data_IF_386733458163
#
_entry.id   IF_386733458163
#
_cell.length_a   1.000
_cell.length_b   1.000
_cell.length_c   1.000
_cell.angle_alpha   90.00
_cell.angle_beta   90.00
_cell.angle_gamma   90.00
#
_symmetry.space_group_name_H-M   'P 1'
#
loop_
_entity.id
_entity.type
_entity.pdbx_description
1 polymer ?
#
# COMPACT_ATOMS: atom_id res chain seq x y z
N UNK A 1 -5.61 -9.06 -17.00
CA UNK A 1 -6.52 -8.03 -16.23
C UNK A 1 -5.27 -6.70 -16.01
N UNK A 2 -6.45 -5.31 -16.32
CA UNK A 2 -5.58 -4.59 -16.22
C UNK A 2 -5.40 -4.40 -14.40
N UNK A 3 -4.24 -4.59 -14.05
CA UNK A 3 -4.46 -3.56 -12.30
C UNK A 3 -3.53 -2.62 -12.38
N UNK A 4 -3.87 -2.12 -11.51
CA UNK A 4 -3.35 -0.29 -11.09
C UNK A 4 -2.28 -0.15 -9.64
N UNK A 5 -1.49 0.15 -9.89
CA UNK A 5 -0.22 0.43 -9.26
C UNK A 5 -0.68 1.91 -8.34
N UNK A 6 -0.52 2.37 -7.11
CA UNK A 6 -0.75 3.43 -6.82
C UNK A 6 -0.11 3.95 -5.90
N UNK A 7 0.21 5.44 -5.15
CA UNK A 7 0.87 5.53 -3.64
C UNK A 7 -0.53 6.44 -2.95
N UNK A 8 -0.09 6.03 -1.52
CA UNK A 8 -0.94 7.30 -1.07
C UNK A 8 0.28 8.12 -0.09
N UNK A 9 -0.12 9.56 -0.63
CA UNK A 9 0.71 10.70 -0.17
C UNK A 9 -0.04 11.78 0.61
N UNK A 10 0.82 11.79 1.84
CA UNK A 10 0.11 12.67 2.96
C UNK A 10 0.58 14.41 2.43
N UNK A 11 -0.39 15.06 2.62
CA UNK A 11 -0.50 16.93 2.50
C UNK A 11 0.38 17.59 2.92
N UNK A 12 0.95 16.91 4.48
CA UNK A 12 1.50 17.67 5.78
C UNK A 12 2.86 16.98 5.52
N UNK A 13 3.22 15.86 4.94
CA UNK A 13 4.85 15.11 5.11
C UNK A 13 4.75 14.52 3.46
N UNK A 14 6.51 14.40 3.17
CA UNK A 14 6.91 13.76 2.33
C UNK A 14 6.62 12.06 2.05
N UNK A 15 6.16 11.43 2.90
CA UNK A 15 6.01 10.29 3.21
C UNK A 15 4.89 9.89 2.32
N UNK A 16 4.88 8.39 1.66
CA UNK A 16 4.57 7.54 1.48
C UNK A 16 4.05 6.18 1.47
N UNK A 17 2.58 5.90 0.76
CA UNK A 17 2.63 4.00 1.02
C UNK A 17 2.17 3.97 -0.47
N UNK A 18 2.88 2.80 -1.37
CA UNK A 18 2.56 1.90 -2.24
C UNK A 18 1.92 1.17 -2.16
N UNK A 19 0.87 0.79 -3.19
CA UNK A 19 -0.07 -0.50 -3.01
C UNK A 19 -0.27 -0.54 -4.80
N UNK A 20 -1.03 -2.10 -4.73
CA UNK A 20 -1.53 -2.26 -6.04
C UNK A 20 -3.05 -2.42 -5.73
N UNK A 21 -3.97 -2.75 -7.14
CA UNK A 21 -5.49 -3.11 -6.77
C UNK A 21 -5.51 -3.23 -8.12
N UNK A 22 -6.77 -4.38 -8.39
CA UNK A 22 -7.40 -4.40 -9.59
C UNK A 22 -9.11 -3.39 -9.23
N UNK A 23 -9.08 -2.82 -8.05
CA UNK A 23 -10.62 -2.11 -8.11
C UNK A 23 -10.17 -0.64 -8.52
N UNK A 24 -11.49 0.36 -8.56
CA UNK A 24 -11.01 1.21 -8.52
C UNK A 24 -10.72 1.81 -7.54
N UNK A 25 -9.53 3.13 -8.05
CA UNK A 25 -8.89 3.82 -6.98
C UNK A 25 -9.69 4.59 -5.43
N UNK A 26 -10.40 5.18 -6.00
CA UNK A 26 -11.74 5.62 -4.98
C UNK A 26 -12.06 4.43 -3.66
N UNK A 27 -12.64 2.95 -4.27
CA UNK A 27 -13.02 1.91 -3.89
C UNK A 27 -11.82 1.86 -2.68
N UNK A 28 -10.50 1.74 -3.21
CA UNK A 28 -9.56 1.16 -2.30
C UNK A 28 -9.33 2.67 -1.38
N UNK A 29 -9.14 3.58 -1.64
CA UNK A 29 -8.86 4.64 -0.56
C UNK A 29 -9.86 4.75 0.74
N UNK A 30 -11.25 4.37 0.13
CA UNK A 30 -12.28 3.96 1.30
C UNK A 30 -11.75 2.72 1.82
N UNK A 31 -11.71 1.98 1.53
CA UNK A 31 -11.48 1.25 1.97
C UNK A 31 -10.18 0.95 3.19
N UNK A 32 -9.28 1.66 2.59
CA UNK A 32 -7.90 2.39 4.05
C UNK A 32 -8.60 2.87 4.91
N UNK A 33 -9.67 3.60 4.54
CA UNK A 33 -10.03 4.90 5.85
C UNK A 33 -11.15 3.82 6.38
N UNK A 34 -11.82 3.24 6.21
CA UNK A 34 -12.70 1.64 6.92
C UNK A 34 -11.99 1.37 8.03
N UNK A 35 -10.79 0.71 7.18
CA UNK A 35 -9.99 -0.17 8.22
C UNK A 35 -9.05 0.28 8.94
N UNK A 36 -8.59 1.46 8.77
CA UNK A 36 -8.21 1.99 9.73
C UNK A 36 -8.70 2.50 10.84
N UNK A 37 -9.97 2.84 10.92
CA UNK A 37 -11.09 3.02 11.46
C UNK A 37 -11.29 2.14 12.44
N UNK A 38 -11.87 0.85 12.10
CA UNK A 38 -11.53 -0.74 13.33
C UNK A 38 -11.08 -0.54 13.99
N UNK A 39 -9.39 -0.50 13.29
CA UNK A 39 -8.17 -0.29 13.76
C UNK A 39 -7.95 0.65 14.98
N UNK A 40 -8.16 1.78 14.94
CA UNK A 40 -8.51 2.81 15.53
C UNK A 40 -9.29 2.59 16.87
N UNK A 41 -10.43 2.06 16.71
CA UNK A 41 -11.71 1.74 17.47
C UNK A 41 -11.01 0.35 18.28
N UNK A 42 -9.79 -0.30 17.78
CA UNK A 42 -9.39 -1.41 18.80
C UNK A 42 -10.00 -3.18 18.61
N UNK A 43 -10.42 -2.68 17.10
CA UNK A 43 -11.45 -3.99 16.70
C UNK A 43 -10.22 -4.87 15.96
N UNK A 44 -10.61 -6.18 16.28
CA UNK A 44 -9.71 -7.30 15.69
C UNK A 44 -9.26 -6.86 13.85
N UNK A 45 -8.07 -6.21 13.74
CA UNK A 45 -7.76 -6.00 12.50
C UNK A 45 -6.07 -5.47 12.22
N UNK A 46 -5.26 -5.98 11.21
CA UNK A 46 -4.29 -6.08 11.19
C UNK A 46 -3.77 -4.42 10.98
N UNK A 47 -2.59 -3.69 11.35
CA UNK A 47 -1.98 -2.95 11.44
C UNK A 47 -1.53 -2.79 10.12
N UNK A 48 -1.72 -2.20 9.07
CA UNK A 48 -1.19 -1.91 7.64
C UNK A 48 0.08 -0.24 8.48
N UNK A 49 1.29 -0.54 7.18
CA UNK A 49 2.32 0.86 8.10
C UNK A 49 1.96 2.15 7.42
N UNK A 50 0.52 2.91 6.97
CA UNK A 50 -0.07 3.98 6.68
C UNK A 50 -0.93 4.18 8.14
N UNK A 51 -1.20 3.18 9.09
CA UNK A 51 -2.30 3.73 9.81
C UNK A 51 -1.57 4.39 11.34
N UNK A 52 -0.54 4.28 11.53
CA UNK A 52 0.16 5.09 12.61
C UNK A 52 0.10 6.74 12.09
N UNK A 53 0.40 6.92 10.57
CA UNK A 53 0.12 8.85 10.11
C UNK A 53 -0.80 9.20 10.15
N UNK A 54 -2.00 8.10 9.71
CA UNK A 54 -3.19 8.46 9.45
C UNK A 54 -3.89 8.66 11.46
N UNK A 55 -3.31 8.20 11.92
CA UNK A 55 -3.61 8.68 13.49
C UNK A 55 -2.80 9.67 13.32
N UNK A 56 -1.67 10.11 13.08
CA UNK A 56 -0.72 11.27 13.51
C UNK A 56 -1.21 12.79 12.78
N UNK A 57 -1.77 12.27 11.37
CA UNK A 57 -2.03 13.60 10.63
C UNK A 57 -3.58 13.79 10.14
N UNK A 58 -4.30 12.33 10.28
CA UNK A 58 -5.92 12.92 9.86
C UNK A 58 -5.68 11.74 8.59
N UNK A 59 -6.33 10.63 8.72
CA UNK A 59 -6.85 9.80 7.43
C UNK A 59 -7.55 10.77 5.98
N UNK A 60 -8.01 11.98 6.29
CA UNK A 60 -8.13 13.16 5.03
C UNK A 60 -7.14 13.79 4.89
N UNK A 61 -6.83 14.36 5.20
CA UNK A 61 -5.06 14.41 5.15
C UNK A 61 -3.87 13.44 3.67
N UNK A 62 -5.00 12.08 3.77
CA UNK A 62 -4.50 11.45 2.84
C UNK A 62 -5.27 11.39 1.45
N UNK A 63 -4.31 11.34 0.09
CA UNK A 63 -4.82 11.09 -1.19
C UNK A 63 -3.92 9.73 -2.18
N UNK A 64 -5.59 9.15 -2.47
CA UNK A 64 -4.44 8.19 -3.25
C UNK A 64 -4.23 8.97 -4.53
N UNK A 65 -2.95 8.45 -5.44
CA UNK A 65 -2.43 8.83 -6.67
C UNK A 65 -2.03 7.47 -7.43
N UNK A 66 -3.24 7.51 -8.76
CA UNK A 66 -1.96 6.38 -10.01
C UNK A 66 -0.72 6.61 -10.16
N UNK A 67 -0.39 5.50 -9.80
CA UNK A 67 1.07 5.76 -10.56
C UNK A 67 0.96 5.16 -11.78
N UNK A 68 0.51 4.04 -12.24
CA UNK A 68 0.67 3.50 -13.68
C UNK A 68 -0.29 2.01 -13.77
N UNK A 69 -1.20 2.19 -14.60
CA UNK A 69 -1.73 0.51 -14.84
C UNK A 69 -1.25 -0.39 -15.95
N UNK A 70 -1.02 -1.80 -15.57
CA UNK A 70 -0.09 -2.52 -16.06
C UNK A 70 -1.34 -3.66 -16.61
N UNK A 71 -1.05 -3.99 -17.71
CA UNK A 71 -1.37 -5.37 -18.03
C UNK A 71 -1.14 -6.26 -17.53
N UNK A 72 -1.63 -7.50 -16.93
CA UNK A 72 -0.99 -8.60 -16.32
C UNK A 72 -1.85 -9.60 -16.17
N UNK A 73 -0.72 -11.22 -16.30
CA UNK A 73 -1.78 -12.36 -16.38
C UNK A 73 -2.07 -12.46 -14.98
N UNK A 74 -1.82 -12.06 -13.55
CA UNK A 74 -2.22 -12.54 -12.63
C UNK A 74 -1.87 -11.32 -11.18
N UNK A 75 -2.49 -11.88 -10.22
CA UNK A 75 -1.97 -10.56 -9.12
C UNK A 75 -0.99 -10.85 -8.59
N UNK A 76 0.39 -11.95 -8.62
CA UNK A 76 1.63 -11.58 -8.75
C UNK A 76 1.99 -11.01 -9.44
N UNK A 77 1.99 -10.92 -10.88
CA UNK A 77 3.10 -9.94 -11.54
C UNK A 77 2.72 -9.03 -11.33
N UNK A 78 1.11 -8.38 -11.01
CA UNK A 78 0.83 -7.05 -10.14
C UNK A 78 1.35 -6.41 -9.09
N UNK A 79 1.60 -7.55 -8.42
CA UNK A 79 2.79 -7.48 -6.76
C UNK A 79 3.76 -7.47 -7.32
N UNK A 80 4.85 -7.72 -8.55
CA UNK A 80 6.18 -7.24 -8.59
C UNK A 80 6.14 -5.96 -9.00
N UNK A 81 4.90 -5.31 -9.62
CA UNK A 81 5.54 -3.95 -10.14
C UNK A 81 5.22 -3.34 -9.21
N UNK A 82 4.53 -3.59 -8.03
CA UNK A 82 4.05 -2.78 -6.69
C UNK A 82 5.54 -2.68 -5.79
N UNK A 83 5.96 -3.97 -5.62
CA UNK A 83 7.74 -3.68 -5.23
C UNK A 83 8.47 -2.92 -5.69
N UNK A 84 8.31 -3.04 -7.58
CA UNK A 84 9.33 -2.42 -8.36
C UNK A 84 9.00 -0.67 -7.63
N UNK A 85 7.76 0.04 -7.55
CA UNK A 85 7.39 1.25 -7.51
C UNK A 85 8.13 1.47 -6.02
N UNK A 86 7.43 1.04 -4.62
CA UNK A 86 8.17 0.50 -3.14
C UNK A 86 9.46 0.79 -3.08
N UNK A 87 10.37 0.10 -4.25
CA UNK A 87 11.65 0.56 -3.85
C UNK A 87 12.55 1.85 -4.80
N UNK A 88 11.41 1.54 -5.70
CA UNK A 88 11.97 3.07 -6.56
C UNK A 88 11.33 4.45 -5.63
N UNK A 89 10.72 4.50 -4.22
CA UNK A 89 10.26 5.54 -3.39
C UNK A 89 10.92 4.76 -2.27
N UNK A 90 12.03 4.25 -2.08
CA UNK A 90 12.62 4.07 -0.57
C UNK A 90 13.09 4.78 0.02
N UNK A 91 13.07 6.02 0.05
CA UNK A 91 13.43 6.82 1.13
C UNK A 91 12.15 7.22 1.43
N UNK A 92 11.54 7.92 0.87
CA UNK A 92 9.88 8.46 1.40
C UNK A 92 8.73 7.04 1.82
N UNK A 93 9.19 6.00 1.47
CA UNK A 93 7.85 5.30 1.21
C UNK A 93 7.73 3.93 2.65
N UNK A 94 6.62 4.33 3.26
CA UNK A 94 6.54 3.93 4.64
C UNK A 94 6.35 2.51 4.63
N UNK A 95 6.15 1.56 3.39
CA UNK A 95 5.65 0.37 3.28
C UNK A 95 6.67 -0.88 4.15
N UNK A 96 6.84 -1.29 5.56
CA UNK A 96 7.53 -1.92 6.32
C UNK A 96 8.04 -3.44 5.39
N UNK A 97 6.96 -3.94 4.53
CA UNK A 97 7.50 -5.41 4.17
C UNK A 97 6.90 -5.40 2.58
N UNK A 98 7.41 -6.11 1.48
CA UNK A 98 7.24 -6.25 0.56
C UNK A 98 5.57 -6.90 0.41
N UNK A 99 5.44 -6.42 -1.00
CA UNK A 99 3.65 -7.65 -0.64
C UNK A 99 4.17 -9.05 -1.25
N UNK A 100 5.08 -9.49 -1.75
CA UNK A 100 5.11 -11.06 -1.73
C UNK A 100 6.61 -11.04 -0.96
N UNK A 101 7.52 -12.51 -0.74
CA UNK A 101 8.75 -12.79 -0.60
C UNK A 101 9.22 -12.94 -1.57
N UNK A 102 10.29 -12.01 -2.07
CA UNK A 102 11.43 -12.83 -2.95
C UNK A 102 12.33 -13.78 -2.12
N UNK A 103 11.78 -15.43 -2.58
CA UNK A 103 12.41 -16.29 -2.08
C UNK A 103 12.35 -16.64 -0.52
N UNK A 104 11.73 -17.76 0.01
CA UNK A 104 12.04 -18.52 1.17
C UNK A 104 13.60 -18.68 1.30
N UNK A 105 14.35 -18.17 2.04
CA UNK A 105 15.58 -18.79 2.32
C UNK A 105 15.74 -20.26 2.40
N UNK A 106 16.35 -21.07 1.36
CA UNK A 106 16.43 -22.66 1.99
C UNK A 106 17.11 -22.41 2.64
N UNK A 107 16.19 -22.93 4.17
CA UNK A 107 16.93 -23.23 5.51
C UNK A 107 17.89 -24.63 5.08
N UNK A 108 19.32 -23.94 5.66
CA UNK A 108 20.60 -24.92 5.63
C UNK A 108 20.29 -25.95 6.21
N UNK A 109 19.76 -27.29 6.06
CA UNK A 109 20.00 -28.01 6.46
C UNK A 109 21.00 -28.32 7.35
#
# INVERSE_FOLDING_TARGET
MIGSVYKIVCSQSDICYGGSTFNQLKHRMSGHRSNFKRWDDGKPSGEIAIYPYFRKYGPYEFRITLIKQYEVADRHQLRAYETLWINKFKKTCVNKVPPFGLLKSKSKK
#
